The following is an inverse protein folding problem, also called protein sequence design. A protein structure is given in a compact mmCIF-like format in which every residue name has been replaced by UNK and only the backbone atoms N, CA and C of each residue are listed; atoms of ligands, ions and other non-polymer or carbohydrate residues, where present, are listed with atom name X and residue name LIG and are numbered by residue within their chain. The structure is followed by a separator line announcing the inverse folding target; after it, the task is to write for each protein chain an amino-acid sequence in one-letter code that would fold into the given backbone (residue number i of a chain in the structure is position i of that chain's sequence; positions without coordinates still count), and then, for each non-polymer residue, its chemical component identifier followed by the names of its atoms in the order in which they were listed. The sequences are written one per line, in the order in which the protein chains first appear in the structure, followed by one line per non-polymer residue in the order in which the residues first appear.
data_IF_245263750341
#
_entry.id   IF_245263750341
#
_cell.length_a   1.000
_cell.length_b   1.000
_cell.length_c   1.000
_cell.angle_alpha   90.00
_cell.angle_beta   90.00
_cell.angle_gamma   90.00
#
_symmetry.space_group_name_H-M   'P 1'
#
loop_
_entity.id
_entity.type
_entity.pdbx_description
1 polymer ?
#
# COMPACT_ATOMS: atom_id res chain seq x y z
N UNK A 1 -11.87 3.67 42.98
CA UNK A 1 -11.06 3.97 41.64
C UNK A 1 -12.22 3.40 40.67
N UNK A 2 -13.55 2.98 40.44
CA UNK A 2 -14.70 2.40 39.63
C UNK A 2 -15.18 4.00 39.84
N UNK A 3 -15.40 4.82 40.94
CA UNK A 3 -16.05 6.10 41.17
C UNK A 3 -15.68 6.97 40.46
N UNK A 4 -14.35 7.23 39.52
CA UNK A 4 -13.54 8.49 39.25
C UNK A 4 -13.22 8.27 38.04
N UNK A 5 -13.59 6.83 37.41
CA UNK A 5 -13.47 6.84 35.68
C UNK A 5 -14.55 7.25 35.24
N UNK A 6 -15.72 6.47 35.85
CA UNK A 6 -17.20 7.01 35.60
C UNK A 6 -17.26 8.72 35.46
N UNK A 7 -17.19 9.30 36.36
CA UNK A 7 -17.20 10.77 36.35
C UNK A 7 -16.44 11.60 35.25
N UNK A 8 -15.45 10.82 34.70
CA UNK A 8 -14.68 11.41 33.94
C UNK A 8 -15.23 11.14 31.88
N UNK A 9 -15.75 9.90 32.13
CA UNK A 9 -16.81 9.09 30.76
C UNK A 9 -17.50 9.81 31.08
N UNK A 10 -18.50 10.92 31.80
CA UNK A 10 -19.26 11.90 32.32
C UNK A 10 -18.83 13.22 31.34
N UNK A 11 -17.70 13.27 31.77
CA UNK A 11 -17.18 14.82 31.14
C UNK A 11 -16.90 14.78 30.03
N UNK A 12 -16.77 14.05 29.07
CA UNK A 12 -15.92 13.84 27.52
C UNK A 12 -17.21 13.70 26.89
N UNK A 13 -18.41 13.05 27.19
CA UNK A 13 -19.89 12.88 26.66
C UNK A 13 -20.27 14.39 26.99
N UNK A 14 -20.38 15.07 27.88
CA UNK A 14 -20.67 16.14 27.87
C UNK A 14 -20.13 17.28 26.79
N UNK A 15 -18.75 17.27 26.32
CA UNK A 15 -18.17 17.93 25.86
C UNK A 15 -18.37 17.83 24.41
N UNK A 16 -18.35 16.47 23.95
CA UNK A 16 -18.89 16.08 22.74
C UNK A 16 -20.38 16.61 22.25
N UNK A 17 -21.22 17.04 23.20
CA UNK A 17 -22.66 16.98 23.00
C UNK A 17 -22.54 18.81 22.73
N UNK A 18 -21.83 19.03 23.31
CA UNK A 18 -21.62 20.64 23.47
C UNK A 18 -20.76 20.81 21.80
N UNK A 19 -19.89 20.18 21.26
CA UNK A 19 -19.37 20.83 20.37
C UNK A 19 -20.65 20.19 18.74
N UNK A 20 -20.56 19.33 19.14
CA UNK A 20 -22.07 18.63 17.91
C UNK A 20 -23.33 19.82 18.04
N UNK A 21 -23.68 20.76 18.78
CA UNK A 21 -24.54 21.47 19.18
C UNK A 21 -24.23 22.89 18.51
N UNK A 22 -22.64 23.04 18.67
CA UNK A 22 -22.32 24.40 17.80
C UNK A 22 -22.17 24.55 16.62
N UNK A 23 -21.92 23.31 15.97
CA UNK A 23 -21.63 23.21 14.15
C UNK A 23 -23.50 23.03 13.48
N UNK A 24 -23.86 22.57 14.21
CA UNK A 24 -25.15 22.67 13.49
C UNK A 24 -26.09 24.42 13.52
N UNK A 25 -26.01 24.92 14.22
CA UNK A 25 -26.81 26.46 14.34
C UNK A 25 -26.07 27.44 13.15
N UNK A 26 -24.88 26.73 12.20
CA UNK A 26 -24.48 27.95 11.42
C UNK A 26 -24.53 27.85 9.97
N UNK A 27 -25.49 26.31 9.36
CA UNK A 27 -25.93 26.12 8.37
C UNK A 27 -27.54 27.23 7.74
N UNK A 28 -27.63 28.33 8.37
CA UNK A 28 -29.42 27.79 7.70
C UNK A 28 -29.50 29.74 7.83
N UNK A 29 -28.29 30.08 6.82
CA UNK A 29 -28.89 31.44 6.60
C UNK A 29 -28.01 31.49 4.94
N UNK A 30 -28.51 30.98 3.48
CA UNK A 30 -28.11 31.89 2.77
C UNK A 30 -29.19 30.86 1.41
N UNK A 31 -30.67 31.16 1.13
CA UNK A 31 -31.21 30.65 -0.17
C UNK A 31 -32.13 32.20 0.03
N UNK A 32 -31.67 32.51 -0.72
CA UNK A 32 -32.30 33.98 -1.49
C UNK A 32 -32.23 34.21 -3.31
N UNK A 33 -32.79 34.30 -4.16
CA UNK A 33 -33.43 34.44 -5.05
C UNK A 33 -32.45 34.98 -6.40
N UNK A 34 -32.98 34.21 -7.40
CA UNK A 34 -33.08 35.05 -8.76
C UNK A 34 -33.14 34.03 -9.37
N UNK A 35 -35.04 34.31 -10.33
CA UNK A 35 -35.74 33.83 -11.23
C UNK A 35 -35.09 34.70 -12.75
N UNK A 36 -35.11 34.48 -13.80
CA UNK A 36 -35.10 35.27 -14.90
C UNK A 36 -35.14 33.74 -16.13
N UNK A 37 -36.42 34.60 -16.99
CA UNK A 37 -36.77 33.36 -18.14
C UNK A 37 -35.86 33.73 -19.41
N UNK A 38 -35.38 32.67 -20.32
CA UNK A 38 -35.37 33.41 -21.61
C UNK A 38 -35.49 32.05 -22.75
N UNK A 39 -36.33 31.73 -23.76
CA UNK A 39 -36.88 31.11 -24.43
C UNK A 39 -36.35 31.00 -25.86
N UNK A 40 -36.31 29.97 -26.45
CA UNK A 40 -36.72 29.15 -28.16
C UNK A 40 -35.43 28.87 -29.03
N UNK A 41 -35.75 27.24 -28.75
CA UNK A 41 -36.64 27.19 -30.15
C UNK A 41 -36.33 27.24 -31.12
N UNK A 42 -35.50 26.12 -32.19
CA UNK A 42 -36.29 25.75 -33.46
C UNK A 42 -34.83 24.98 -34.11
N UNK A 43 -35.10 23.72 -34.58
CA UNK A 43 -35.60 23.07 -35.92
C UNK A 43 -34.60 23.41 -37.16
N UNK A 44 -34.17 22.06 -37.63
CA UNK A 44 -33.77 21.95 -39.34
C UNK A 44 -33.35 20.98 -39.30
N UNK A 45 -33.87 20.08 -39.73
CA UNK A 45 -33.90 18.45 -40.63
C UNK A 45 -32.41 18.97 -41.90
N UNK A 46 -32.34 17.92 -42.39
CA UNK A 46 -31.82 16.51 -43.74
C UNK A 46 -30.57 16.34 -43.88
N UNK A 47 -30.35 15.60 -44.06
CA UNK A 47 -30.28 13.89 -44.73
C UNK A 47 -29.20 14.30 -46.32
N UNK A 48 -28.60 13.13 -46.57
CA UNK A 48 -28.86 12.06 -47.65
C UNK A 48 -27.67 12.32 -48.26
N UNK A 49 -26.67 11.65 -49.14
CA UNK A 49 -26.37 10.17 -49.67
C UNK A 49 -25.06 10.80 -50.42
N UNK A 50 -24.06 9.51 -50.89
CA UNK A 50 -23.30 9.64 -51.97
C UNK A 50 -22.26 8.62 -51.78
N UNK A 51 -22.97 7.16 -52.38
CA UNK A 51 -21.81 6.03 -52.00
C UNK A 51 -20.65 6.17 -53.24
N UNK A 52 -19.82 6.02 -53.25
CA UNK A 52 -18.49 5.16 -54.38
C UNK A 52 -17.49 4.66 -53.88
N UNK A 53 -17.56 3.12 -54.71
CA UNK A 53 -16.62 2.33 -54.24
C UNK A 53 -14.83 2.92 -54.96
N UNK A 54 -13.82 2.49 -54.22
CA UNK A 54 -13.32 1.52 -55.35
C UNK A 54 -12.30 0.44 -54.78
N UNK A 55 -12.02 -0.45 -55.58
CA UNK A 55 -10.74 -1.21 -55.21
C UNK A 55 -9.81 -1.33 -55.33
N UNK A 56 -8.56 -1.74 -54.75
CA UNK A 56 -7.22 -1.80 -54.59
C UNK A 56 -6.84 -2.66 -53.85
N UNK A 57 -6.25 -4.32 -54.10
CA UNK A 57 -5.87 -4.86 -54.03
C UNK A 57 -4.14 -4.77 -53.34
N UNK A 58 -3.72 -6.01 -52.82
CA UNK A 58 -2.54 -6.57 -52.43
C UNK A 58 -1.63 -5.86 -51.18
N UNK A 59 -1.18 -6.23 -50.23
CA UNK A 59 -0.64 -7.45 -50.23
C UNK A 59 -0.35 -8.19 -48.83
N UNK A 60 -0.69 -9.23 -48.06
CA UNK A 60 -0.23 -9.92 -46.74
C UNK A 60 0.95 -9.46 -46.37
N UNK A 61 1.42 -9.01 -45.04
CA UNK A 61 2.37 -9.70 -44.35
C UNK A 61 1.55 -9.56 -43.12
N UNK A 62 1.95 -11.08 -42.76
CA UNK A 62 1.45 -11.68 -41.27
C UNK A 62 2.43 -11.44 -40.55
N UNK A 63 1.78 -10.72 -39.32
CA UNK A 63 2.35 -11.27 -38.18
C UNK A 63 1.52 -10.98 -37.06
N UNK A 64 1.49 -12.03 -36.29
CA UNK A 64 0.24 -12.90 -35.65
C UNK A 64 0.35 -12.03 -34.21
N UNK A 65 0.11 -11.03 -33.88
CA UNK A 65 -0.38 -10.61 -32.75
C UNK A 65 -1.92 -10.71 -32.62
N UNK A 66 -1.98 -11.92 -31.42
CA UNK A 66 -3.54 -11.99 -31.01
C UNK A 66 -4.17 -10.81 -30.67
N UNK A 67 -5.08 -10.70 -31.35
CA UNK A 67 -6.34 -9.87 -30.43
C UNK A 67 -7.61 -11.08 -30.04
N UNK A 68 -6.92 -10.65 -28.72
CA UNK A 68 -7.68 -11.22 -27.62
C UNK A 68 -8.65 -10.36 -27.42
N UNK A 69 -9.20 -9.65 -28.03
CA UNK A 69 -10.91 -8.10 -27.55
C UNK A 69 -11.20 -8.69 -26.49
N UNK A 70 -10.71 -9.61 -24.98
CA UNK A 70 -11.48 -9.24 -23.75
C UNK A 70 -12.11 -8.24 -23.38
N UNK A 71 -13.32 -8.44 -22.85
CA UNK A 71 -14.04 -7.00 -22.14
C UNK A 71 -12.85 -6.01 -21.35
N UNK A 72 -12.90 -5.45 -21.16
CA UNK A 72 -12.21 -4.57 -20.48
C UNK A 72 -12.86 -4.57 -18.82
N UNK A 73 -12.31 -5.03 -18.05
CA UNK A 73 -12.84 -5.05 -17.00
C UNK A 73 -12.37 -4.08 -15.70
N UNK A 74 -13.36 -4.17 -14.70
CA UNK A 74 -13.14 -2.65 -13.88
C UNK A 74 -12.73 -2.86 -12.48
N UNK A 75 -11.59 -3.20 -11.45
CA UNK A 75 -11.26 -3.01 -10.27
C UNK A 75 -11.26 -1.99 -9.39
N UNK A 76 -11.87 -2.38 -8.71
CA UNK A 76 -12.10 -0.99 -7.15
C UNK A 76 -10.72 -1.89 -6.74
N UNK A 77 -9.59 -0.41 -6.30
CA UNK A 77 -8.79 -0.91 -5.61
C UNK A 77 -8.48 0.57 -5.14
N UNK A 78 -7.59 0.44 -3.91
CA UNK A 78 -6.98 1.74 -3.04
C UNK A 78 -5.40 1.33 -2.83
N UNK A 79 -4.55 2.10 -3.76
CA UNK A 79 -2.53 1.68 -3.70
C UNK A 79 -2.23 2.78 -2.43
N UNK A 80 -1.39 2.58 -2.15
CA UNK A 80 -0.72 3.04 -0.53
C UNK A 80 -0.21 4.35 -1.59
N UNK A 81 0.14 5.74 -0.75
CA UNK A 81 0.82 6.74 -1.55
C UNK A 81 1.86 7.07 -1.69
N UNK A 82 2.41 6.39 -1.01
CA UNK A 82 4.01 6.29 -0.76
C UNK A 82 4.98 5.38 -1.67
N UNK A 83 6.13 4.86 -1.61
CA UNK A 83 6.94 3.40 -2.62
C UNK A 83 6.26 2.31 -2.51
N UNK A 84 5.13 2.01 -1.74
CA UNK A 84 4.89 0.67 -1.31
C UNK A 84 3.38 0.68 -2.85
N UNK A 85 2.66 1.69 -3.37
CA UNK A 85 1.92 1.53 -3.87
C UNK A 85 2.75 2.25 -5.82
N UNK A 86 3.61 3.21 -5.52
CA UNK A 86 4.59 3.53 -6.52
C UNK A 86 4.30 2.74 -7.95
N UNK A 87 4.70 1.91 -8.06
CA UNK A 87 4.77 0.76 -9.01
C UNK A 87 3.23 0.84 -9.86
N UNK A 88 2.38 0.48 -8.83
CA UNK A 88 1.08 0.43 -9.63
C UNK A 88 0.34 1.69 -9.95
N UNK A 89 0.43 2.83 -9.10
CA UNK A 89 0.28 3.59 -9.93
C UNK A 89 1.03 4.68 -10.75
N UNK A 90 2.33 4.04 -10.70
CA UNK A 90 2.85 4.82 -12.71
C UNK A 90 2.32 4.07 -13.75
N UNK A 91 2.19 2.62 -13.68
CA UNK A 91 1.98 1.43 -14.44
C UNK A 91 0.36 1.95 -14.65
N UNK A 92 -0.77 2.88 -13.99
CA UNK A 92 -1.58 2.78 -13.67
C UNK A 92 -1.71 4.49 -14.90
N UNK A 93 -1.14 5.15 -14.65
CA UNK A 93 -1.04 6.36 -15.09
C UNK A 93 -0.11 6.42 -16.83
N UNK A 94 0.67 5.47 -16.53
CA UNK A 94 1.28 5.24 -18.02
C UNK A 94 0.16 4.55 -19.06
N UNK A 95 -0.29 3.74 -18.14
CA UNK A 95 -1.65 2.69 -19.11
C UNK A 95 -1.30 1.93 -19.31
N UNK A 96 -0.12 1.03 -18.69
CA UNK A 96 0.34 -0.09 -18.91
C UNK A 96 -0.97 -1.79 -18.03
N UNK A 97 -1.63 -1.05 -17.18
CA UNK A 97 -3.23 -2.30 -17.33
C UNK A 97 -4.29 -1.80 -18.08
N UNK A 98 -4.28 -0.66 -18.41
CA UNK A 98 -5.09 -0.95 -20.23
C UNK A 98 -5.01 -1.02 -20.96
N UNK A 99 -3.53 -1.22 -21.41
CA UNK A 99 -3.01 -1.91 -22.82
C UNK A 99 -3.09 -4.21 -22.29
N UNK A 100 -3.46 -4.05 -20.78
CA UNK A 100 -4.14 -5.84 -20.54
C UNK A 100 -5.70 -5.49 -20.51
N UNK A 101 -5.90 -4.74 -20.48
CA UNK A 101 -7.79 -4.64 -20.59
C UNK A 101 -8.24 -4.38 -19.34
N UNK A 102 -7.62 -4.01 -18.41
CA UNK A 102 -7.97 -3.55 -16.66
C UNK A 102 -8.00 -2.21 -16.71
N UNK A 103 -8.64 -1.17 -15.91
CA UNK A 103 -9.20 -0.04 -15.78
C UNK A 103 -9.50 -0.13 -14.14
N UNK A 104 -8.93 0.83 -13.25
CA UNK A 104 -9.20 1.48 -12.21
C UNK A 104 -9.99 2.21 -11.39
N UNK A 105 -10.96 1.69 -10.64
CA UNK A 105 -11.82 3.34 -10.01
C UNK A 105 -11.21 2.71 -8.58
N UNK A 106 -10.00 3.72 -8.55
CA UNK A 106 -9.01 4.26 -7.18
C UNK A 106 -10.10 4.86 -6.15
N UNK A 107 -10.08 4.39 -4.51
CA UNK A 107 -10.19 5.05 -3.64
C UNK A 107 -9.01 5.70 -3.25
N UNK A 108 -8.53 6.97 -2.64
CA UNK A 108 -7.58 7.52 -1.94
C UNK A 108 -7.60 6.91 -0.46
N UNK A 109 -6.56 6.68 -0.63
CA UNK A 109 -5.81 6.11 0.85
C UNK A 109 -5.52 7.11 1.23
N UNK A 110 -5.73 7.18 2.69
CA UNK A 110 -4.75 7.81 4.21
C UNK A 110 -3.69 7.53 3.92
N UNK A 111 -2.81 7.97 5.02
CA UNK A 111 -1.66 7.99 5.79
C UNK A 111 -1.65 6.85 6.27
N UNK A 112 -2.77 5.97 7.35
CA UNK A 112 -2.75 4.54 7.55
C UNK A 112 -3.35 3.88 6.65
N UNK A 113 -3.36 3.22 5.54
CA UNK A 113 -3.62 2.48 4.53
C UNK A 113 -3.93 0.86 5.05
N UNK A 114 -3.10 0.49 5.85
CA UNK A 114 -4.09 -0.99 6.05
C UNK A 114 -5.36 -0.78 6.88
N UNK A 115 -5.53 0.08 7.84
CA UNK A 115 -7.03 0.28 8.34
C UNK A 115 -7.86 0.86 7.41
N UNK A 116 -7.07 1.81 6.73
CA UNK A 116 -8.70 2.26 5.49
C UNK A 116 -8.69 0.99 4.59
N UNK A 117 -8.10 0.14 3.91
CA UNK A 117 -8.07 -0.68 3.29
C UNK A 117 -8.90 -1.79 3.37
N UNK A 118 -8.82 -2.51 5.18
CA UNK A 118 -9.77 -3.18 5.76
C UNK A 118 -11.17 -2.45 6.06
N UNK A 119 -11.57 -1.65 6.16
CA UNK A 119 -12.57 -0.40 6.54
C UNK A 119 -13.49 -0.53 5.26
N UNK A 120 -12.52 -0.30 3.91
CA UNK A 120 -13.20 -0.56 2.48
C UNK A 120 -13.79 -1.31 1.89
N UNK A 121 -13.23 -2.57 2.44
CA UNK A 121 -12.71 -4.04 1.76
C UNK A 121 -14.67 -4.44 2.88
N UNK A 122 -14.45 -4.04 4.19
CA UNK A 122 -15.62 -3.64 4.95
C UNK A 122 -16.88 -3.65 4.25
N UNK A 123 -16.80 -2.53 4.08
CA UNK A 123 -18.21 -1.46 3.61
C UNK A 123 -18.39 -2.42 2.39
N UNK A 124 -17.53 -2.91 1.00
CA UNK A 124 -17.88 -3.44 -0.18
C UNK A 124 -17.21 -2.30 -0.87
N UNK A 125 -16.38 -1.24 -0.82
CA UNK A 125 -16.38 -0.14 -1.52
C UNK A 125 -14.94 -0.26 -2.36
N UNK A 126 -13.85 -1.29 -2.02
CA UNK A 126 -13.12 -2.16 -3.21
C UNK A 126 -12.94 -3.55 -3.30
N UNK A 127 -12.44 -3.83 -3.83
CA UNK A 127 -12.09 -5.50 -4.33
C UNK A 127 -11.02 -5.83 -3.62
N UNK A 128 -10.29 -5.19 -4.14
CA UNK A 128 -8.47 -5.87 -3.89
C UNK A 128 -7.71 -4.19 -3.36
N UNK A 129 -6.28 -4.56 -2.44
CA UNK A 129 -5.79 -3.98 -2.64
C UNK A 129 -4.30 -4.69 -2.04
N UNK A 130 -3.11 -4.08 -2.09
CA UNK A 130 -1.89 -4.36 -1.35
C UNK A 130 -1.82 -3.97 0.38
N UNK A 131 -0.74 -4.40 0.93
CA UNK A 131 -0.40 -4.21 2.20
C UNK A 131 0.24 -4.98 3.48
N UNK A 132 0.35 -4.68 4.19
CA UNK A 132 0.96 -5.15 5.13
C UNK A 132 0.28 -6.56 6.00
N UNK A 133 0.66 -7.95 5.40
CA UNK A 133 0.01 -9.36 6.67
C UNK A 133 -0.13 -9.12 7.94
N UNK A 134 0.77 -8.60 8.31
CA UNK A 134 0.85 -8.55 10.00
C UNK A 134 -0.49 -7.61 10.75
N UNK A 135 -0.81 -6.57 9.69
CA UNK A 135 -1.89 -5.77 9.68
C UNK A 135 -3.31 -6.20 9.14
N UNK A 136 -3.21 -7.19 8.34
CA UNK A 136 -4.36 -7.91 7.76
C UNK A 136 -5.07 -9.36 7.98
N UNK A 137 -3.96 -10.64 8.79
CA UNK A 137 -4.05 -11.59 9.94
C UNK A 137 -5.22 -11.31 10.87
N UNK A 138 -4.46 -10.32 11.43
CA UNK A 138 -5.62 -9.89 13.19
C UNK A 138 -7.09 -8.93 12.08
N UNK A 139 -7.21 -8.28 11.09
CA UNK A 139 -8.36 -8.09 11.07
C UNK A 139 -9.35 -8.99 9.92
N UNK A 140 -8.69 -9.64 9.73
CA UNK A 140 -9.71 -11.06 9.08
C UNK A 140 -9.87 -11.94 9.84
N UNK A 141 -9.25 -12.64 11.28
CA UNK A 141 -9.64 -13.03 12.30
C UNK A 141 -10.76 -12.16 13.23
N UNK A 142 -10.52 -10.95 12.89
CA UNK A 142 -11.92 -10.18 13.67
C UNK A 142 -12.78 -9.46 12.52
N UNK A 143 -12.82 -10.89 11.74
CA UNK A 143 -14.56 -10.52 10.75
C UNK A 143 -13.97 -9.24 9.45
N UNK A 144 -13.30 -8.64 9.10
CA UNK A 144 -13.36 -8.66 7.85
C UNK A 144 -13.08 -9.26 6.54
N UNK A 145 -13.96 -9.56 5.73
CA UNK A 145 -14.53 -10.31 4.86
C UNK A 145 -13.63 -10.41 3.86
N UNK A 146 -12.18 -11.38 4.14
CA UNK A 146 -11.20 -10.57 3.14
C UNK A 146 -10.50 -12.62 2.97
N UNK A 147 -9.55 -12.48 2.05
CA UNK A 147 -8.86 -13.30 2.52
C UNK A 147 -6.95 -12.49 1.53
N UNK A 148 -6.00 -13.39 2.03
CA UNK A 148 -4.98 -12.85 1.07
C UNK A 148 -4.51 -13.61 -0.15
N UNK A 149 -4.62 -13.22 -0.98
CA UNK A 149 -4.88 -13.82 -2.29
C UNK A 149 -3.05 -14.10 -3.04
N UNK A 150 -1.96 -12.95 -2.74
CA UNK A 150 -0.74 -13.10 -3.51
C UNK A 150 0.25 -11.98 -2.92
N UNK A 151 1.47 -12.89 -3.39
CA UNK A 151 2.56 -12.34 -2.53
C UNK A 151 2.26 -10.56 -3.28
N UNK A 152 2.46 -9.44 -2.75
CA UNK A 152 3.20 -8.14 -3.05
C UNK A 152 4.70 -8.55 -3.82
N UNK A 153 4.98 -7.68 -4.70
CA UNK A 153 6.43 -7.80 -4.87
C UNK A 153 7.59 -7.62 -3.84
N UNK A 154 7.19 -7.30 -2.72
CA UNK A 154 7.96 -7.26 -1.41
C UNK A 154 7.83 -8.21 -0.85
N UNK A 155 8.70 -9.23 -0.40
CA UNK A 155 9.06 -10.63 0.31
C UNK A 155 8.99 -9.97 1.70
N UNK A 156 10.64 -9.09 1.69
CA UNK A 156 10.67 -8.66 2.82
C UNK A 156 10.37 -6.97 3.11
N UNK A 157 10.25 -6.69 4.53
CA UNK A 157 10.12 -4.97 4.87
C UNK A 157 11.12 -4.47 4.66
N UNK A 158 11.03 -3.51 3.42
CA UNK A 158 11.79 -2.54 3.04
C UNK A 158 11.53 -1.40 4.17
N UNK A 159 12.03 -1.45 5.08
CA UNK A 159 12.16 -0.03 6.08
C UNK A 159 13.91 -0.51 6.49
N UNK A 160 13.62 0.96 6.94
CA UNK A 160 15.28 2.07 7.26
C UNK A 160 14.80 2.16 8.63
N UNK A 161 15.76 2.17 9.39
CA UNK A 161 15.92 2.45 11.02
C UNK A 161 17.00 3.89 10.44
N UNK A 162 16.08 5.15 10.54
CA UNK A 162 17.03 6.01 10.56
C UNK A 162 17.38 7.02 11.78
N UNK A 163 18.44 7.30 11.90
CA UNK A 163 18.81 8.30 13.41
C UNK A 163 19.57 9.24 12.97
N UNK A 164 19.00 10.28 14.10
CA UNK A 164 19.95 11.58 13.75
C UNK A 164 21.30 11.68 13.98
N UNK A 165 22.30 12.58 13.47
CA UNK A 165 23.84 12.53 13.78
C UNK A 165 24.01 12.42 15.03
N UNK A 166 23.41 12.94 16.64
CA UNK A 166 24.08 12.32 17.60
C UNK A 166 23.90 10.90 17.85
N UNK A 167 23.14 10.17 17.50
CA UNK A 167 22.97 8.72 17.47
C UNK A 167 24.26 7.97 16.34
N UNK A 168 25.06 7.01 16.82
CA UNK A 168 26.20 6.68 16.37
C UNK A 168 26.03 5.42 16.00
N UNK A 169 25.22 4.00 17.10
CA UNK A 169 24.94 2.95 17.33
C UNK A 169 24.03 2.99 17.84
N UNK A 170 23.04 1.17 17.86
CA UNK A 170 22.25 1.19 18.85
C UNK A 170 22.47 1.44 20.21
N UNK A 171 23.29 0.97 21.06
CA UNK A 171 23.44 1.63 22.19
C UNK A 171 23.10 2.89 22.75
N UNK A 172 23.38 3.74 21.73
CA UNK A 172 22.59 4.88 22.31
C UNK A 172 21.68 5.34 21.93
N UNK A 173 20.74 4.29 21.17
CA UNK A 173 19.15 4.34 21.30
C UNK A 173 18.79 4.52 23.21
N UNK A 174 19.37 4.45 23.99
CA UNK A 174 19.50 3.46 25.19
C UNK A 174 18.80 5.20 25.95
N UNK A 175 17.35 5.43 26.58
CA UNK A 175 16.98 6.39 27.33
C UNK A 175 16.31 7.62 25.68
N UNK A 176 16.35 7.32 24.57
CA UNK A 176 15.82 8.28 23.40
C UNK A 176 14.70 7.61 22.64
N UNK A 177 14.35 8.54 22.24
CA UNK A 177 12.29 8.64 21.01
C UNK A 177 12.83 8.02 20.17
N UNK A 178 12.23 6.54 19.54
CA UNK A 178 12.60 5.75 18.34
C UNK A 178 10.86 5.95 17.86
N UNK A 179 10.87 6.37 16.57
CA UNK A 179 9.57 6.01 15.64
C UNK A 179 9.11 5.22 15.24
N UNK A 180 8.09 4.63 15.47
CA UNK A 180 8.11 3.21 15.16
C UNK A 180 6.59 2.75 13.95
N UNK A 181 6.16 3.84 13.16
CA UNK A 181 5.10 4.49 12.61
C UNK A 181 3.88 4.00 13.28
N UNK A 182 3.50 2.88 13.80
CA UNK A 182 2.34 2.51 14.54
C UNK A 182 2.53 2.10 15.81
N UNK A 183 1.14 1.56 16.41
CA UNK A 183 0.91 0.61 17.46
C UNK A 183 1.76 -0.65 17.50
N UNK A 184 1.44 -1.15 16.23
CA UNK A 184 1.34 -2.35 15.64
C UNK A 184 1.65 -2.43 14.63
N UNK A 185 2.05 -3.68 14.14
CA UNK A 185 2.53 -3.82 12.45
C UNK A 185 4.38 -4.33 12.09
N UNK A 186 4.17 -4.01 10.76
CA UNK A 186 5.81 -4.57 10.52
C UNK A 186 6.59 -3.66 11.01
N UNK A 187 6.43 -2.49 10.72
CA UNK A 187 7.32 -1.09 11.10
C UNK A 187 7.86 -1.30 12.63
N UNK A 188 6.75 -1.55 13.47
CA UNK A 188 6.98 -1.39 15.13
C UNK A 188 7.78 -2.91 14.93
N UNK A 189 7.00 -3.98 14.70
CA UNK A 189 8.21 -5.14 14.90
C UNK A 189 9.42 -5.01 14.09
N UNK A 190 9.61 -4.25 13.33
CA UNK A 190 11.00 -4.81 12.92
C UNK A 190 12.12 -3.71 14.09
N UNK A 191 11.42 -2.30 14.59
CA UNK A 191 12.57 -1.74 15.28
C UNK A 191 12.56 -2.48 16.95
N UNK A 192 11.57 -3.20 17.16
CA UNK A 192 11.39 -4.03 18.66
C UNK A 192 12.44 -5.18 18.18
N UNK A 193 12.73 -5.55 17.21
CA UNK A 193 13.51 -6.82 16.43
C UNK A 193 15.17 -6.42 16.22
N UNK A 194 15.33 -5.28 16.12
CA UNK A 194 16.64 -4.84 15.88
C UNK A 194 16.79 -3.98 17.29
N UNK A 195 15.97 -3.74 18.02
CA UNK A 195 16.78 -3.57 19.44
C UNK A 195 16.93 -4.66 20.32
N UNK A 196 16.43 -5.67 20.38
CA UNK A 196 16.75 -7.01 20.84
C UNK A 196 17.75 -7.30 20.26
N UNK A 197 18.13 -7.51 19.44
CA UNK A 197 19.01 -8.50 18.51
C UNK A 197 20.14 -7.55 18.29
N UNK A 198 20.50 -6.38 19.29
CA UNK A 198 21.35 -4.94 19.62
C UNK A 198 21.73 -5.18 20.68
N UNK A 199 20.78 -5.50 21.40
CA UNK A 199 20.63 -5.94 23.02
C UNK A 199 20.61 -4.49 23.67
N UNK A 200 19.31 -3.56 22.85
CA UNK A 200 18.52 -2.74 23.45
C UNK A 200 17.24 -3.22 23.91
N UNK A 201 17.21 -3.29 25.44
CA UNK A 201 16.16 -3.53 26.20
C UNK A 201 15.02 -2.27 25.20
N UNK A 202 13.92 -2.89 25.16
CA UNK A 202 12.68 -2.06 24.73
C UNK A 202 12.15 -1.06 26.07
N UNK A 203 12.27 -1.50 26.53
CA UNK A 203 11.92 -0.98 28.24
C UNK A 203 12.56 0.46 28.79
N UNK A 204 14.01 0.81 28.09
CA UNK A 204 14.77 1.69 27.83
C UNK A 204 14.90 2.93 26.73
N UNK A 205 14.07 2.38 25.74
CA UNK A 205 13.26 3.51 24.57
C UNK A 205 11.83 3.86 24.95
N UNK A 206 11.59 4.72 24.21
CA UNK A 206 10.63 5.60 24.69
C UNK A 206 9.97 5.70 22.82
N UNK A 207 9.48 4.87 22.64
CA UNK A 207 9.02 3.90 21.06
C UNK A 207 7.42 4.72 21.12
N UNK A 208 7.89 5.84 19.83
CA UNK A 208 6.81 6.98 19.32
C UNK A 208 5.95 6.43 18.15
N UNK A 209 4.54 6.15 18.34
CA UNK A 209 3.86 6.49 17.05
C UNK A 209 3.85 7.22 16.23
N UNK A 210 4.77 7.70 15.44
CA UNK A 210 5.15 8.93 14.74
C UNK A 210 4.50 8.95 13.37
N UNK A 211 3.55 7.91 12.79
CA UNK A 211 3.33 7.61 10.93
C UNK A 211 4.04 7.44 10.51
N UNK A 212 3.83 7.44 9.19
CA UNK A 212 4.93 6.86 7.95
C UNK A 212 5.34 7.72 7.02
N UNK A 213 5.87 7.39 6.17
CA UNK A 213 6.37 7.80 4.97
C UNK A 213 7.01 9.81 5.34
N UNK A 214 6.63 10.90 4.86
CA UNK A 214 6.71 12.43 4.99
C UNK A 214 6.59 12.49 6.71
N UNK A 215 5.65 11.97 7.38
CA UNK A 215 5.58 12.12 8.59
C UNK A 215 6.34 11.67 9.84
N UNK A 216 6.46 10.50 8.99
CA UNK A 216 7.99 9.94 10.04
C UNK A 216 9.46 10.51 9.54
N UNK A 217 9.70 11.30 8.40
CA UNK A 217 10.33 11.42 7.96
C UNK A 217 10.52 13.63 8.76
N UNK A 218 9.67 14.17 8.85
CA UNK A 218 9.24 15.08 9.33
C UNK A 218 9.44 15.47 11.22
N UNK A 219 9.49 14.18 11.79
CA UNK A 219 9.22 14.04 13.18
C UNK A 219 10.95 13.83 13.84
N UNK A 220 11.72 13.27 12.83
CA UNK A 220 13.15 13.00 12.92
C UNK A 220 13.58 14.29 12.40
N UNK A 221 13.29 14.97 11.62
CA UNK A 221 13.68 16.26 11.12
C UNK A 221 13.50 17.58 12.08
N UNK A 222 12.26 17.61 12.65
CA UNK A 222 12.17 18.12 14.11
C UNK A 222 12.89 18.01 14.88
N UNK A 223 13.09 17.06 15.51
CA UNK A 223 13.55 16.38 16.71
C UNK A 223 12.48 16.00 17.63
N UNK A 224 11.26 15.63 17.22
CA UNK A 224 10.52 15.26 17.86
C UNK A 224 10.76 13.23 18.47
N UNK A 225 11.56 13.17 17.41
CA UNK A 225 12.25 11.26 17.62
C UNK A 225 13.60 11.46 17.45
N UNK A 226 14.51 10.55 17.94
CA UNK A 226 16.30 10.82 17.89
C UNK A 226 16.53 9.69 16.71
N UNK A 227 15.20 8.48 16.43
CA UNK A 227 15.55 7.95 15.36
C UNK A 227 14.04 7.16 14.81
N UNK A 228 13.75 7.10 13.75
CA UNK A 228 12.73 6.64 13.26
C UNK A 228 12.38 5.45 12.12
N UNK A 229 11.86 4.60 12.00
CA UNK A 229 11.63 3.25 11.08
C UNK A 229 10.90 4.10 10.08
N UNK A 230 11.49 4.14 8.79
CA UNK A 230 10.92 4.48 7.84
C UNK A 230 11.15 3.98 6.45
N UNK A 231 10.10 3.84 5.15
CA UNK A 231 10.22 3.35 3.97
C UNK A 231 11.19 4.61 3.58
N UNK A 232 12.47 4.15 1.94
CA UNK A 232 12.50 4.87 0.76
C UNK A 232 11.25 6.12 0.43
N UNK A 233 11.49 6.80 -0.50
CA UNK A 233 12.79 7.50 -0.06
C UNK A 233 13.21 8.50 0.64
N UNK A 234 12.70 8.49 1.98
CA UNK A 234 13.12 9.21 3.20
C UNK A 234 13.90 8.59 3.90
N UNK A 235 14.70 7.47 3.76
CA UNK A 235 16.01 6.90 4.23
C UNK A 235 17.17 7.76 3.39
N UNK A 236 17.13 7.27 2.22
CA UNK A 236 17.88 8.04 1.17
C UNK A 236 18.05 9.37 1.20
N UNK A 237 16.81 10.25 1.54
CA UNK A 237 16.58 11.88 1.46
C UNK A 237 17.03 12.00 2.58
N UNK A 238 17.37 11.48 3.94
CA UNK A 238 17.98 12.00 5.40
C UNK A 238 19.58 11.91 5.20
N UNK A 239 19.74 11.01 4.30
CA UNK A 239 21.68 11.15 4.40
C UNK A 239 22.04 11.99 3.35
N UNK A 240 21.33 12.47 2.34
CA UNK A 240 21.30 13.32 0.98
C UNK A 240 21.44 14.89 1.69
N UNK A 241 20.67 15.08 2.47
CA UNK A 241 20.13 16.47 3.11
C UNK A 241 20.61 16.71 4.58
N UNK A 242 21.42 15.61 5.16
CA UNK A 242 22.35 15.45 6.02
C UNK A 242 21.62 15.50 7.71
N UNK A 243 20.86 15.16 7.41
CA UNK A 243 19.07 15.32 8.77
C UNK A 243 19.74 13.98 9.52
N UNK A 244 20.15 13.20 8.99
CA UNK A 244 20.35 11.53 9.68
C UNK A 244 21.12 10.39 8.83
N UNK A 245 21.46 9.52 9.89
CA UNK A 245 21.81 7.95 8.80
C UNK A 245 20.92 6.96 8.83
N UNK A 246 21.55 6.10 7.67
CA UNK A 246 20.92 4.77 7.72
C UNK A 246 21.45 4.03 9.25
N UNK A 247 21.04 3.53 10.42
CA UNK A 247 21.33 2.78 11.20
C UNK A 247 21.51 1.39 11.11
N UNK A 248 19.91 0.93 10.14
CA UNK A 248 19.87 -0.63 9.72
C UNK A 248 18.89 -0.66 9.16
N UNK A 249 19.40 -1.75 8.35
CA UNK A 249 17.94 -2.15 7.33
C UNK A 249 17.09 -3.83 7.98
N UNK A 250 15.62 -3.38 8.27
CA UNK A 250 14.85 -4.55 8.85
C UNK A 250 14.94 -5.63 8.57
N UNK A 251 15.36 -6.05 6.97
CA UNK A 251 15.49 -7.26 6.49
C UNK A 251 16.82 -8.06 7.00
N UNK A 252 17.73 -7.35 7.77
CA UNK A 252 19.76 -7.60 8.10
C UNK A 252 18.94 -8.77 9.62
N UNK A 253 18.37 -7.83 9.81
CA UNK A 253 17.56 -8.69 11.58
C UNK A 253 16.34 -9.48 11.52
N UNK A 254 15.27 -9.43 10.54
CA UNK A 254 14.44 -10.31 10.49
C UNK A 254 14.65 -11.39 8.72
N UNK A 255 14.99 -11.26 8.69
CA UNK A 255 15.21 -12.09 6.90
C UNK A 255 14.06 -12.63 6.63
N UNK A 256 13.59 -13.80 7.12
CA UNK A 256 12.19 -14.44 6.78
C UNK A 256 10.62 -13.57 7.37
N UNK A 257 11.01 -12.93 7.74
CA UNK A 257 9.64 -11.87 8.19
C UNK A 257 9.07 -11.68 6.83
N UNK A 258 7.84 -11.66 6.56
CA UNK A 258 6.68 -11.49 5.30
C UNK A 258 5.98 -10.30 5.29
N UNK A 259 6.28 -9.24 4.66
CA UNK A 259 5.68 -7.88 4.94
C UNK A 259 4.62 -7.58 3.96
N UNK A 260 4.74 -8.22 2.37
CA UNK A 260 4.09 -7.71 0.92
C UNK A 260 2.99 -8.91 0.98
N UNK A 261 1.71 -8.46 1.04
CA UNK A 261 0.66 -9.39 0.36
C UNK A 261 -0.66 -8.64 -0.41
N UNK A 262 -1.13 -9.18 -1.09
CA UNK A 262 -2.63 -8.70 -1.65
C UNK A 262 -3.68 -8.99 -1.11
N UNK A 263 -4.62 -8.44 -0.61
CA UNK A 263 -5.45 -8.52 0.13
C UNK A 263 -6.96 -8.59 -1.25
N UNK A 264 -7.85 -9.47 -0.64
CA UNK A 264 -9.10 -9.37 -2.01
C UNK A 264 -10.46 -9.74 -1.06
N UNK A 265 -11.68 -9.26 -1.15
CA UNK A 265 -12.68 -9.16 -0.42
C UNK A 265 -13.15 -10.73 -0.75
N UNK A 266 -14.02 -11.27 0.15
CA UNK A 266 -14.39 -12.65 -0.16
C UNK A 266 -15.81 -12.81 -1.30
N UNK A 267 -16.22 -11.39 -1.36
CA UNK A 267 -17.28 -11.35 -2.40
C UNK A 267 -16.51 -10.82 -4.14
N UNK A 268 -15.25 -10.63 -3.76
CA UNK A 268 -14.53 -10.43 -4.90
C UNK A 268 -13.79 -11.65 -5.68
N UNK A 269 -13.60 -12.38 -4.48
CA UNK A 269 -13.02 -13.96 -4.79
C UNK A 269 -14.40 -14.74 -5.29
N UNK A 270 -15.27 -14.68 -4.41
CA UNK A 270 -16.21 -15.62 -4.82
C UNK A 270 -17.46 -15.29 -5.81
N UNK A 271 -17.29 -14.26 -6.53
CA UNK A 271 -18.57 -13.73 -7.61
C UNK A 271 -17.75 -13.60 -8.62
N UNK A 272 -16.36 -12.89 -8.93
CA UNK A 272 -16.00 -12.64 -9.94
C UNK A 272 -14.34 -13.12 -9.98
N UNK A 273 -14.21 -14.23 -9.83
CA UNK A 273 -13.17 -15.25 -10.12
C UNK A 273 -11.87 -15.15 -11.40
N UNK A 274 -12.22 -15.09 -12.27
CA UNK A 274 -12.37 -14.99 -13.41
C UNK A 274 -11.60 -12.79 -13.56
N UNK A 275 -11.91 -12.19 -13.18
CA UNK A 275 -11.37 -10.61 -13.09
C UNK A 275 -10.60 -10.85 -11.86
N UNK A 276 -10.10 -11.74 -10.95
CA UNK A 276 -9.58 -11.55 -9.84
C UNK A 276 -7.98 -11.92 -10.04
N UNK A 277 -8.71 -13.11 -11.28
CA UNK A 277 -7.28 -14.08 -11.91
C UNK A 277 -5.97 -13.13 -13.15
N UNK A 278 -7.17 -12.74 -14.07
CA UNK A 278 -6.45 -11.56 -14.52
C UNK A 278 -5.89 -10.26 -14.22
N UNK A 279 -6.63 -10.10 -12.85
CA UNK A 279 -5.70 -8.84 -12.13
C UNK A 279 -4.69 -9.22 -11.41
N UNK A 280 -4.27 -10.23 -11.30
CA UNK A 280 -3.23 -11.01 -10.26
C UNK A 280 -2.16 -11.15 -11.75
N UNK A 281 -2.59 -11.95 -12.58
CA UNK A 281 -1.59 -12.01 -13.41
C UNK A 281 -1.13 -10.71 -14.34
N UNK A 282 -1.47 -9.72 -14.77
CA UNK A 282 -1.59 -8.59 -15.12
C UNK A 282 -0.25 -7.51 -14.08
N UNK A 283 -0.87 -7.40 -12.44
CA UNK A 283 -0.24 -7.26 -11.44
C UNK A 283 1.57 -7.30 -11.64
N UNK A 284 1.74 -8.99 -11.90
CA UNK A 284 2.91 -9.25 -11.35
C UNK A 284 3.49 -9.05 -13.09
N UNK A 285 2.76 -9.16 -14.22
CA UNK A 285 3.53 -8.69 -15.26
C UNK A 285 3.86 -7.00 -15.54
N UNK A 286 3.02 -6.36 -15.03
CA UNK A 286 3.35 -4.97 -14.77
C UNK A 286 4.39 -4.40 -14.22
N UNK A 287 4.70 -5.23 -12.81
CA UNK A 287 5.28 -5.01 -11.65
C UNK A 287 7.04 -5.31 -12.13
N UNK A 288 6.86 -6.24 -13.37
CA UNK A 288 8.27 -6.87 -14.08
C UNK A 288 8.56 -5.95 -15.20
N UNK A 289 7.65 -5.38 -15.95
CA UNK A 289 7.77 -4.61 -17.11
C UNK A 289 8.18 -2.90 -16.34
N UNK A 290 7.79 -2.51 -15.20
CA UNK A 290 8.49 -1.39 -14.65
C UNK A 290 9.52 -1.45 -14.19
N UNK A 291 10.03 -2.54 -13.43
CA UNK A 291 10.93 -2.86 -12.90
C UNK A 291 12.79 -2.88 -14.19
N UNK A 292 12.38 -3.33 -15.43
CA UNK A 292 13.25 -3.93 -16.04
C UNK A 292 12.68 -2.72 -17.63
N UNK A 293 11.64 -2.41 -18.03
CA UNK A 293 11.55 -1.69 -19.18
C UNK A 293 10.96 -0.09 -18.86
N UNK A 294 10.54 -0.04 -17.84
CA UNK A 294 10.32 1.36 -17.46
C UNK A 294 10.72 2.29 -16.35
N UNK A 295 11.98 1.19 -16.10
CA UNK A 295 12.55 2.16 -14.62
C UNK A 295 13.16 3.13 -14.78
N UNK A 296 13.81 4.10 -15.80
CA UNK A 296 14.61 5.38 -15.38
C UNK A 296 12.78 6.00 -15.77
N UNK A 297 12.10 5.56 -16.35
CA UNK A 297 11.19 6.94 -16.47
C UNK A 297 9.97 6.54 -14.85
N UNK A 298 10.38 5.30 -14.42
CA UNK A 298 9.81 5.29 -13.01
C UNK A 298 10.42 6.02 -11.78
N UNK A 299 11.67 6.09 -11.95
CA UNK A 299 12.48 6.39 -11.15
C UNK A 299 11.87 8.14 -11.20
N UNK A 300 11.97 9.00 -12.22
CA UNK A 300 11.78 10.04 -13.04
C UNK A 300 10.20 10.59 -12.12
N UNK A 301 9.04 9.72 -12.65
CA UNK A 301 8.01 9.63 -12.04
C UNK A 301 7.45 10.00 -10.79
N UNK A 302 8.35 8.90 -9.88
CA UNK A 302 8.38 8.74 -8.47
C UNK A 302 9.51 9.51 -7.55
N UNK A 303 10.26 10.41 -8.34
CA UNK A 303 11.39 10.95 -7.84
C UNK A 303 9.93 12.47 -7.31
N UNK A 304 9.53 12.72 -8.84
CA UNK A 304 8.17 14.04 -8.75
C UNK A 304 7.10 13.99 -7.71
N UNK A 305 6.83 12.82 -7.72
CA UNK A 305 5.31 12.18 -6.77
C UNK A 305 5.71 12.47 -5.60
N UNK A 306 7.05 12.04 -4.63
CA UNK A 306 7.63 12.07 -3.69
C UNK A 306 8.58 13.48 -3.19
N UNK A 307 8.80 14.42 -4.39
CA UNK A 307 8.96 15.70 -4.21
C UNK A 307 10.42 15.70 -3.88
N UNK A 308 11.53 14.84 -4.68
CA UNK A 308 13.01 14.53 -4.28
C UNK A 308 13.53 14.82 -5.65
N UNK A 309 15.04 14.57 -5.23
CA UNK A 309 15.36 14.52 -6.77
C UNK A 309 15.53 12.87 -7.47
N UNK A 310 15.47 12.88 -8.93
CA UNK A 310 15.73 11.65 -9.27
C UNK A 310 17.18 10.97 -8.84
N UNK A 311 18.45 11.80 -8.65
CA UNK A 311 19.83 11.14 -8.31
C UNK A 311 18.85 10.21 -7.01
N UNK A 312 18.73 11.02 -5.96
CA UNK A 312 17.88 10.58 -4.59
C UNK A 312 17.30 9.83 -4.82
N UNK A 313 16.22 9.41 -5.34
CA UNK A 313 15.34 8.79 -5.72
C UNK A 313 15.96 6.89 -6.42
N UNK A 314 16.76 7.42 -7.40
CA UNK A 314 17.61 5.94 -8.20
C UNK A 314 18.34 5.35 -7.20
N UNK A 315 19.00 6.12 -6.03
CA UNK A 315 19.67 5.58 -5.26
C UNK A 315 18.71 5.06 -4.12
N UNK A 316 17.67 5.58 -4.03
CA UNK A 316 16.79 5.00 -2.79
C UNK A 316 16.07 3.37 -3.39
N UNK A 317 15.38 3.44 -4.62
CA UNK A 317 15.33 2.59 -5.27
C UNK A 317 16.32 1.05 -5.52
N UNK A 318 17.75 1.64 -6.03
CA UNK A 318 18.50 0.67 -6.46
C UNK A 318 19.26 0.22 -4.77
N UNK A 319 18.88 0.81 -3.51
CA UNK A 319 19.19 0.01 -2.82
C UNK A 319 18.61 -0.84 -1.81
N UNK A 320 17.36 -1.19 -2.81
CA UNK A 320 16.46 -1.74 -2.08
C UNK A 320 15.87 -3.15 -2.96
N UNK A 321 16.57 -2.86 -4.51
CA UNK A 321 15.77 -3.65 -5.54
C UNK A 321 15.89 -4.81 -5.64
N UNK A 322 16.67 -5.44 -4.74
CA UNK A 322 17.00 -6.69 -4.71
C UNK A 322 16.69 -8.04 -3.51
N UNK A 323 15.81 -7.01 -2.58
CA UNK A 323 14.59 -7.17 -2.12
C UNK A 323 13.14 -7.59 -2.42
N UNK A 324 12.64 -7.20 -3.92
CA UNK A 324 11.61 -6.87 -4.73
C UNK A 324 11.88 -8.23 -5.59
N UNK A 325 11.12 -8.76 -5.03
CA UNK A 325 10.43 -9.90 -5.12
C UNK A 325 9.38 -10.40 -6.49
N UNK A 326 9.17 -10.45 -7.22
CA UNK A 326 7.66 -10.43 -8.45
C UNK A 326 7.11 -11.57 -7.97
N UNK A 327 7.72 -12.69 -7.06
CA UNK A 327 7.12 -14.29 -7.14
C UNK A 327 5.35 -13.86 -6.56
N UNK A 328 4.63 -14.52 -7.51
CA UNK A 328 3.20 -14.77 -6.91
C UNK A 328 2.73 -15.09 -5.77
N UNK A 329 3.30 -16.48 -5.49
CA UNK A 329 2.66 -17.33 -4.10
C UNK A 329 3.23 -17.07 -2.82
N UNK A 330 2.10 -16.54 -1.70
CA UNK A 330 2.38 -16.69 -0.53
C UNK A 330 3.38 -17.29 0.24
N UNK A 331 4.38 -17.22 0.66
CA UNK A 331 5.28 -17.85 0.71
C UNK A 331 4.95 -18.35 2.28
N UNK A 332 4.31 -19.56 2.86
CA UNK A 332 3.77 -20.65 4.19
C UNK A 332 4.53 -20.47 4.64
N UNK A 333 5.90 -20.54 4.77
CA UNK A 333 7.09 -20.69 5.62
C UNK A 333 7.46 -19.36 6.60
N UNK A 334 7.31 -17.60 5.64
CA UNK A 334 7.63 -16.82 5.96
C UNK A 334 6.05 -16.16 6.23
N UNK A 335 5.03 -16.49 6.31
CA UNK A 335 3.51 -16.42 6.80
C UNK A 335 3.59 -16.95 8.35
N UNK A 336 3.64 -18.27 8.56
CA UNK A 336 4.10 -18.69 9.47
C UNK A 336 5.02 -18.13 10.46
N UNK A 337 6.01 -17.43 10.04
CA UNK A 337 7.02 -17.04 11.10
C UNK A 337 6.49 -15.38 11.22
N UNK A 338 5.94 -14.83 10.24
CA UNK A 338 4.90 -13.55 10.57
C UNK A 338 4.04 -13.84 11.72
N UNK A 339 3.14 -14.88 11.60
CA UNK A 339 2.18 -15.11 12.30
C UNK A 339 2.42 -15.35 14.02
N UNK A 340 3.45 -16.39 14.20
CA UNK A 340 4.19 -16.18 15.70
C UNK A 340 4.91 -15.31 16.31
N UNK A 341 5.71 -13.92 15.14
CA UNK A 341 5.49 -12.63 15.68
C UNK A 341 4.60 -11.76 16.21
N UNK A 342 3.61 -12.16 15.58
CA UNK A 342 2.15 -11.23 15.89
C UNK A 342 1.49 -12.28 17.16
N UNK A 343 1.61 -13.36 17.71
CA UNK A 343 1.37 -14.02 19.24
C UNK A 343 2.68 -13.94 20.38
N UNK A 344 3.45 -13.55 19.99
CA UNK A 344 4.60 -13.09 20.39
C UNK A 344 4.78 -11.89 21.02
N UNK A 345 4.27 -11.25 20.48
CA UNK A 345 3.49 -9.60 20.89
C UNK A 345 2.29 -9.52 21.32
N UNK A 346 1.91 -10.59 21.41
CA UNK A 346 0.26 -10.27 21.79
C UNK A 346 -0.71 -9.67 20.61
N UNK A 347 -0.47 -9.26 19.34
CA UNK A 347 -1.33 -8.68 18.69
C UNK A 347 -2.12 -9.54 17.81
N UNK A 348 -2.09 -11.00 18.18
CA UNK A 348 -3.24 -12.00 17.86
C UNK A 348 -3.04 -12.99 18.95
N UNK A 349 -4.37 -13.45 19.05
CA UNK A 349 -4.69 -14.61 20.14
C UNK A 349 -3.92 -15.53 20.22
N UNK A 350 -3.21 -16.55 21.03
CA UNK A 350 -1.95 -17.50 21.00
C UNK A 350 -3.26 -18.84 20.28
N UNK A 351 -4.18 -18.67 20.48
CA UNK A 351 -5.79 -19.86 20.04
C UNK A 351 -5.88 -19.62 18.54
N UNK A 352 -5.29 -18.24 17.87
CA UNK A 352 -5.74 -18.29 16.51
C UNK A 352 -4.73 -18.92 15.73
N UNK A 353 -5.21 -19.52 14.42
CA UNK A 353 -4.37 -20.10 13.56
C UNK A 353 -4.61 -18.99 11.89
N UNK A 354 -3.93 -18.62 11.56
CA UNK A 354 -3.99 -17.91 9.92
C UNK A 354 -4.34 -18.96 8.85
N UNK A 355 -4.53 -20.64 9.37
CA UNK A 355 -5.64 -20.96 8.11
C UNK A 355 -6.35 -20.59 7.66
N UNK A 356 -7.31 -20.07 6.49
CA UNK A 356 -8.26 -19.89 6.03
C UNK A 356 -8.09 -18.44 5.65
N UNK A 357 -7.20 -17.98 6.49
CA UNK A 357 -6.97 -16.42 6.07
C UNK A 357 -6.34 -16.04 4.52
N UNK A 358 -5.81 -16.93 4.02
CA UNK A 358 -5.59 -16.79 2.50
C UNK A 358 -5.68 -17.84 1.94
N UNK A 359 -5.36 -17.30 0.36
CA UNK A 359 -5.38 -18.78 -0.58
C UNK A 359 -4.49 -18.57 -1.72
N UNK A 360 -3.30 -19.59 -1.69
CA UNK A 360 -2.25 -19.60 -3.38
C UNK A 360 -3.18 -19.81 -4.74
N UNK A 361 -4.18 -20.11 -4.77
CA UNK A 361 -5.33 -20.60 -5.84
C UNK A 361 -4.96 -19.79 -6.93
N UNK A 362 -4.98 -18.63 -6.64
CA UNK A 362 -4.67 -17.57 -8.36
C UNK A 362 -3.92 -16.97 -8.12
N UNK A 363 -2.91 -17.07 -7.60
CA UNK A 363 -1.54 -16.64 -7.42
C UNK A 363 -0.24 -17.81 -7.73
N UNK A 364 -0.72 -18.63 -7.64
CA UNK A 364 -0.02 -20.23 -8.56
C UNK A 364 -0.63 -20.20 -9.88
N UNK A 365 -1.88 -19.76 -10.64
CA UNK A 365 -1.96 -20.05 -11.66
C UNK A 365 -1.31 -18.31 -12.47
N UNK A 366 -1.19 -17.42 -12.00
CA UNK A 366 -0.31 -16.71 -12.13
C UNK A 366 0.81 -16.70 -12.26
N UNK A 367 1.46 -17.49 -11.80
CA UNK A 367 2.87 -17.70 -11.73
C UNK A 367 3.17 -18.80 -12.85
N UNK A 368 2.57 -19.61 -13.05
CA UNK A 368 2.71 -20.70 -14.36
C UNK A 368 2.19 -20.00 -15.08
N UNK A 369 1.15 -19.09 -15.17
CA UNK A 369 0.97 -18.32 -16.48
C UNK A 369 2.01 -17.65 -17.15
N UNK A 370 2.78 -17.09 -16.37
CA UNK A 370 4.19 -16.07 -16.63
C UNK A 370 5.49 -16.99 -16.57
N UNK A 371 5.65 -17.92 -16.11
CA UNK A 371 6.49 -18.71 -16.22
C UNK A 371 7.60 -18.14 -14.99
N UNK A 372 6.88 -17.88 -14.13
CA UNK A 372 7.77 -17.34 -12.80
C UNK A 372 7.96 -18.75 -12.16
N UNK A 373 9.46 -18.82 -11.33
CA UNK A 373 9.88 -19.94 -11.05
C UNK A 373 10.18 -18.96 -9.09
N UNK A 374 9.84 -19.63 -8.33
CA UNK A 374 9.79 -19.48 -6.81
C UNK A 374 11.47 -19.08 -6.59
N UNK A 375 12.27 -17.92 -6.50
CA UNK A 375 13.01 -17.33 -6.34
C UNK A 375 14.22 -18.02 -5.29
N UNK A 376 13.12 -18.62 -4.27
CA UNK A 376 13.69 -19.53 -2.58
C UNK A 376 13.28 -20.75 -2.49
N UNK A 377 12.96 -21.08 -4.17
CA UNK A 377 12.96 -22.82 -3.98
C UNK A 377 14.24 -23.47 -4.30
N UNK A 378 14.77 -24.30 -3.25
CA UNK A 378 15.65 -25.10 -2.70
C UNK A 378 16.11 -26.39 -3.31
#
# INVERSE_FOLDING_TARGET
MYKQINFLIDEEENVMKKKVFSVLLTVALATGVLAGCGSSAATGNNAATGAAQNEGSQTASATAAGEESGDTIVIRSCFATGMTGAVNRFAIEKGLYKELGIEFENVEASADTNSTVMSLITRGEIDVADGDPSSYIPGIYNGVPAKLVGNMWRYSGCYWLVANNDIQDFSDLEGKKVGTAGASGGMRLSVLKMLEKNGVSTDNVDLIANGVYQTAYASLTSGEVDATIIHNPYAALAEADGTGHILGRAWDYIPDYYTGTIIASNSFIENEPEKLQRFLTAYYQVHEEVKNDYFDEFVAWAAKEMNTSEEVMRKAIESEIDVWLDYPVIPEDRLATTFEYLKEYGWVDENVSYEGTYTNEFAQVAADTLGMTDPEAK
#
